data_IF_358836478746
#
_entry.id   IF_358836478746
#
_cell.length_a   1.000
_cell.length_b   1.000
_cell.length_c   1.000
_cell.angle_alpha   90.00
_cell.angle_beta   90.00
_cell.angle_gamma   90.00
#
_symmetry.space_group_name_H-M   'P 1'
#
loop_
_entity.id
_entity.type
_entity.pdbx_description
1 polymer ?
#
# COMPACT_ATOMS: atom_id res chain seq x y z
N UNK A 1 -18.22 -14.83 37.00
CA UNK A 1 -18.27 -14.70 35.28
C UNK A 1 -19.43 -14.39 35.41
N UNK A 2 -20.54 -14.48 35.75
CA UNK A 2 -21.94 -14.02 34.95
C UNK A 2 -22.10 -13.01 35.19
N UNK A 3 -21.56 -12.12 36.28
CA UNK A 3 -21.76 -10.82 36.90
C UNK A 3 -20.49 -9.85 36.24
N UNK A 4 -19.23 -10.41 36.07
CA UNK A 4 -18.12 -10.24 34.93
C UNK A 4 -18.73 -10.00 33.46
N UNK A 5 -19.16 -11.14 32.71
CA UNK A 5 -19.65 -10.82 31.88
C UNK A 5 -20.78 -9.44 31.79
N UNK A 6 -21.46 -9.59 32.63
CA UNK A 6 -22.32 -8.33 32.46
C UNK A 6 -22.36 -6.78 33.14
N UNK A 7 -20.85 -6.78 33.51
CA UNK A 7 -20.53 -5.42 33.71
C UNK A 7 -19.64 -5.04 32.41
N UNK A 8 -19.01 -6.01 31.83
CA UNK A 8 -18.46 -5.94 31.19
C UNK A 8 -18.92 -5.93 29.71
N UNK A 9 -20.19 -5.94 29.49
CA UNK A 9 -20.60 -6.03 27.88
C UNK A 9 -20.68 -5.11 26.53
N UNK A 10 -20.14 -3.87 27.13
CA UNK A 10 -19.67 -2.65 26.67
C UNK A 10 -18.29 -2.05 26.25
N UNK A 11 -16.91 -3.25 26.17
CA UNK A 11 -15.66 -3.40 26.35
C UNK A 11 -15.62 -2.85 24.75
N UNK A 12 -16.44 -3.20 23.60
CA UNK A 12 -16.22 -3.96 22.32
C UNK A 12 -14.62 -3.88 21.99
N UNK A 13 -14.59 -4.95 22.90
CA UNK A 13 -13.12 -5.49 22.16
C UNK A 13 -11.83 -4.86 23.00
N UNK A 14 -12.23 -3.74 23.97
CA UNK A 14 -10.90 -3.39 25.22
C UNK A 14 -11.08 -3.93 25.79
N UNK A 15 -11.62 -4.95 26.14
CA UNK A 15 -11.39 -5.97 27.59
C UNK A 15 -10.23 -6.23 28.01
N UNK A 16 -9.67 -6.36 27.33
CA UNK A 16 -7.95 -6.89 27.75
C UNK A 16 -7.23 -5.76 28.67
N UNK A 17 -7.54 -4.80 28.31
CA UNK A 17 -6.72 -3.42 28.46
C UNK A 17 -7.29 -2.86 29.78
N UNK A 18 -6.02 -2.34 30.84
CA UNK A 18 -6.36 -1.94 31.96
C UNK A 18 -6.92 -0.46 31.21
N UNK A 19 -7.97 0.12 32.39
CA UNK A 19 -8.39 1.58 32.29
C UNK A 19 -7.22 2.64 32.75
N UNK A 20 -6.94 3.66 31.67
CA UNK A 20 -5.66 4.42 31.39
C UNK A 20 -4.81 4.02 31.43
N UNK A 21 -4.12 3.03 30.83
CA UNK A 21 -3.59 2.63 30.22
C UNK A 21 -3.13 3.26 28.82
N UNK A 22 -1.54 4.08 28.81
CA UNK A 22 -1.49 5.07 27.71
C UNK A 22 -0.18 4.02 26.59
N UNK A 23 -0.62 4.01 25.26
CA UNK A 23 0.08 3.39 24.67
C UNK A 23 0.11 4.10 23.21
N UNK A 24 1.62 4.15 23.54
CA UNK A 24 2.56 5.45 22.27
C UNK A 24 1.60 4.76 20.69
N UNK A 25 0.95 5.90 20.15
CA UNK A 25 0.20 5.48 18.36
C UNK A 25 2.15 5.69 17.80
N UNK A 26 1.45 4.87 16.74
CA UNK A 26 1.89 4.59 15.60
C UNK A 26 1.75 5.90 14.45
N UNK A 27 2.60 6.82 13.94
CA UNK A 27 1.78 7.81 13.59
C UNK A 27 2.72 7.68 12.13
N UNK A 28 2.06 7.75 11.28
CA UNK A 28 2.23 7.99 9.71
C UNK A 28 3.09 9.33 9.32
N UNK A 29 4.17 9.52 8.58
CA UNK A 29 5.27 10.55 8.41
C UNK A 29 5.46 11.40 9.69
N UNK A 30 6.62 11.03 10.65
CA UNK A 30 6.26 11.66 12.25
C UNK A 30 7.52 12.90 11.99
N UNK A 31 8.47 12.66 11.23
CA UNK A 31 9.82 13.77 10.86
C UNK A 31 8.54 14.90 9.51
N UNK A 32 8.13 14.85 8.92
CA UNK A 32 7.48 16.00 7.90
C UNK A 32 6.05 16.56 7.91
N UNK A 33 5.48 15.63 8.55
CA UNK A 33 3.48 15.62 9.23
C UNK A 33 2.79 15.38 7.49
N UNK A 34 3.69 14.71 6.72
CA UNK A 34 3.08 14.00 5.62
C UNK A 34 3.16 15.58 4.42
N UNK A 35 3.87 16.55 4.61
CA UNK A 35 3.86 17.41 3.95
C UNK A 35 4.60 17.25 2.59
N UNK A 36 5.35 16.20 2.47
CA UNK A 36 6.23 16.19 1.08
C UNK A 36 6.39 14.88 0.51
N UNK A 37 6.01 15.28 -0.57
CA UNK A 37 6.25 14.00 -1.70
C UNK A 37 5.24 12.75 -1.33
N UNK A 38 5.79 11.87 0.22
CA UNK A 38 5.02 10.87 0.40
C UNK A 38 4.31 11.71 1.68
N UNK A 39 2.57 11.37 0.94
CA UNK A 39 1.88 12.33 1.98
C UNK A 39 0.91 11.81 2.89
N UNK A 40 0.14 11.93 3.62
CA UNK A 40 -0.83 11.69 4.55
C UNK A 40 -0.54 11.76 6.34
N UNK A 41 -1.39 11.60 6.94
CA UNK A 41 -1.56 11.86 8.56
C UNK A 41 -2.15 10.55 9.23
N UNK A 42 -2.16 9.38 8.45
CA UNK A 42 -2.86 8.09 9.09
C UNK A 42 -2.20 7.87 10.59
N UNK A 43 -2.68 7.32 11.45
CA UNK A 43 -2.35 6.96 12.72
C UNK A 43 -2.72 5.78 13.00
N UNK A 44 -2.03 4.65 13.69
CA UNK A 44 -2.95 3.75 14.31
C UNK A 44 -2.76 4.03 15.89
N UNK A 45 -3.85 4.07 16.61
CA UNK A 45 -3.96 4.03 17.71
C UNK A 45 -2.85 2.74 18.93
N UNK A 46 -1.82 3.09 19.58
CA UNK A 46 -1.31 2.55 20.13
C UNK A 46 -2.00 0.94 20.89
N UNK A 47 -2.60 0.91 21.53
CA UNK A 47 -3.54 -0.35 21.27
C UNK A 47 -3.72 -1.33 20.25
N UNK A 48 -3.57 -1.10 19.24
CA UNK A 48 -3.54 -1.51 17.84
C UNK A 48 -2.41 -2.24 17.30
N UNK A 49 -1.44 -1.91 18.01
CA UNK A 49 -0.04 -2.46 17.53
C UNK A 49 0.26 -3.84 17.76
N UNK A 50 1.63 -4.43 17.31
CA UNK A 50 2.12 -5.84 17.51
C UNK A 50 2.28 -5.69 19.00
N UNK A 51 2.96 -5.35 19.45
CA UNK A 51 3.71 -5.23 20.81
C UNK A 51 2.68 -5.08 21.58
N UNK A 52 1.61 -4.40 21.79
CA UNK A 52 0.82 -4.62 22.32
C UNK A 52 -0.40 -5.72 22.69
N UNK A 53 -0.32 -5.76 21.26
CA UNK A 53 -0.72 -7.12 21.06
C UNK A 53 -0.50 -8.50 21.79
N UNK A 54 0.54 -8.68 21.58
CA UNK A 54 1.62 -9.56 22.28
C UNK A 54 2.31 -9.88 23.76
N UNK A 55 1.80 -8.42 24.37
CA UNK A 55 1.64 -8.17 25.75
C UNK A 55 0.51 -8.28 26.59
N UNK A 56 -0.09 -7.73 25.99
CA UNK A 56 -1.48 -7.64 26.72
C UNK A 56 -2.96 -8.31 26.53
N UNK A 57 -3.04 -8.95 25.09
CA UNK A 57 -3.57 -9.48 24.68
C UNK A 57 -3.72 -11.01 24.37
N UNK A 58 -3.02 -11.18 23.84
CA UNK A 58 -2.32 -12.75 23.47
C UNK A 58 -2.18 -13.34 24.76
N UNK A 59 -1.16 -13.43 26.21
CA UNK A 59 -0.96 -14.20 26.81
C UNK A 59 -2.65 -14.90 27.78
N UNK A 60 -3.55 -13.25 27.78
CA UNK A 60 -4.87 -13.54 28.18
C UNK A 60 -5.39 -15.25 27.72
N UNK A 61 -5.14 -14.90 26.14
CA UNK A 61 -6.13 -15.88 25.54
C UNK A 61 -5.55 -17.07 25.04
N UNK A 62 -4.09 -17.00 25.23
CA UNK A 62 -3.19 -18.12 25.32
C UNK A 62 -3.60 -19.53 26.85
N UNK A 63 -3.81 -18.74 27.55
CA UNK A 63 -4.23 -18.99 29.28
C UNK A 63 -5.59 -19.37 29.34
N UNK A 64 -6.34 -18.80 28.95
CA UNK A 64 -7.80 -18.69 29.21
C UNK A 64 -8.06 -20.53 28.53
N UNK A 65 -7.89 -21.42 27.89
CA UNK A 65 -8.94 -22.51 28.05
C UNK A 65 -7.97 -22.98 29.07
N UNK A 66 -7.22 -22.73 29.88
CA UNK A 66 -6.39 -23.95 31.05
C UNK A 66 -7.40 -23.39 32.56
N UNK A 67 -7.21 -22.01 32.39
CA UNK A 67 -7.79 -21.28 33.22
C UNK A 67 -9.10 -22.14 33.61
N UNK A 68 -10.21 -21.80 32.48
CA UNK A 68 -11.24 -22.62 32.46
C UNK A 68 -11.91 -23.59 33.24
N UNK A 69 -10.59 -24.19 32.25
CA UNK A 69 -10.77 -25.98 32.78
C UNK A 69 -10.60 -26.10 34.58
N UNK A 70 -9.53 -25.73 35.23
CA UNK A 70 -9.10 -25.73 36.39
C UNK A 70 -10.48 -24.91 37.47
N UNK A 71 -11.82 -24.20 37.06
CA UNK A 71 -12.77 -23.60 37.42
C UNK A 71 -13.47 -24.85 37.79
N UNK A 72 -14.26 -25.02 38.90
CA UNK A 72 -15.27 -25.88 39.49
C UNK A 72 -16.85 -25.39 39.07
N UNK A 73 -16.91 -24.99 38.04
CA UNK A 73 -18.14 -24.41 37.48
C UNK A 73 -18.92 -25.52 36.56
N UNK A 74 -20.33 -25.31 35.93
CA UNK A 74 -21.28 -26.07 35.36
C UNK A 74 -20.58 -25.49 34.01
N UNK A 75 -20.52 -26.39 32.99
CA UNK A 75 -20.20 -26.34 31.61
C UNK A 75 -21.05 -25.25 30.44
N UNK A 76 -21.92 -24.71 30.78
CA UNK A 76 -23.77 -24.06 30.21
C UNK A 76 -22.08 -22.09 30.68
N UNK A 77 -21.90 -22.34 31.97
CA UNK A 77 -21.15 -20.83 32.67
C UNK A 77 -19.93 -21.17 31.84
N UNK A 78 -19.22 -22.49 31.60
CA UNK A 78 -17.93 -22.04 30.49
C UNK A 78 -18.33 -21.52 29.60
N UNK A 79 -18.90 -22.55 28.81
CA UNK A 79 -19.88 -21.56 27.47
C UNK A 79 -20.06 -20.25 26.97
N UNK A 80 -20.89 -19.72 28.23
CA UNK A 80 -21.27 -18.79 27.76
C UNK A 80 -20.22 -17.53 27.94
N UNK A 81 -18.74 -17.59 28.93
CA UNK A 81 -17.69 -17.02 29.44
C UNK A 81 -17.19 -16.83 27.63
N UNK A 82 -16.69 -18.32 27.22
CA UNK A 82 -16.06 -18.31 26.33
C UNK A 82 -16.50 -17.50 24.96
N UNK A 83 -18.05 -17.95 24.63
CA UNK A 83 -18.90 -16.96 23.63
C UNK A 83 -18.56 -15.42 24.04
N UNK A 84 -18.37 -15.41 25.05
CA UNK A 84 -18.11 -13.56 25.35
C UNK A 84 -17.22 -13.20 24.82
N UNK A 85 -16.26 -14.04 25.27
CA UNK A 85 -14.49 -13.40 25.13
C UNK A 85 -14.62 -13.60 23.74
N UNK A 86 -15.18 -14.57 22.85
CA UNK A 86 -14.90 -14.60 21.41
C UNK A 86 -15.74 -13.77 21.09
N UNK A 87 -16.43 -12.95 21.08
CA UNK A 87 -17.01 -11.38 20.60
C UNK A 87 -15.90 -10.50 21.13
N UNK A 88 -15.53 -10.37 21.76
CA UNK A 88 -14.28 -9.52 22.43
C UNK A 88 -13.46 -8.87 21.47
N UNK A 89 -12.70 -10.76 21.01
CA UNK A 89 -11.52 -10.66 20.40
C UNK A 89 -12.20 -10.28 19.17
N UNK A 90 -13.29 -10.97 18.57
CA UNK A 90 -13.78 -10.48 17.47
C UNK A 90 -13.75 -8.89 17.05
N UNK A 91 -14.18 -8.24 17.81
CA UNK A 91 -14.53 -6.82 17.94
C UNK A 91 -13.52 -6.38 17.92
N UNK A 92 -11.96 -6.58 18.94
CA UNK A 92 -10.75 -6.14 18.84
C UNK A 92 -9.83 -6.26 17.41
N UNK A 93 -10.62 -7.60 16.64
CA UNK A 93 -9.48 -7.67 15.36
C UNK A 93 -10.00 -7.50 14.59
N UNK A 94 -11.87 -6.97 14.58
CA UNK A 94 -11.76 -6.04 13.30
C UNK A 94 -11.44 -4.63 13.48
N UNK A 95 -11.33 -3.89 14.42
CA UNK A 95 -10.78 -2.42 14.80
C UNK A 95 -9.27 -2.72 14.53
N UNK A 96 -8.77 -3.43 14.76
CA UNK A 96 -7.25 -3.56 14.71
C UNK A 96 -7.04 -3.68 13.14
N UNK A 97 -7.79 -4.43 12.06
CA UNK A 97 -7.54 -4.37 11.17
C UNK A 97 -8.09 -3.34 10.13
N UNK A 98 -9.54 -2.58 11.08
CA UNK A 98 -9.56 -1.32 10.07
C UNK A 98 -8.64 -0.25 10.52
N UNK A 99 -8.24 0.14 11.67
CA UNK A 99 -6.91 1.02 11.62
C UNK A 99 -5.46 0.76 10.63
N UNK A 100 -5.29 -0.19 9.84
CA UNK A 100 -4.13 -0.44 9.74
C UNK A 100 -4.92 -0.24 8.05
N UNK A 101 -6.22 -0.85 7.53
CA UNK A 101 -6.55 -0.45 6.74
C UNK A 101 -6.66 1.25 6.11
N UNK A 102 -7.14 1.88 7.31
CA UNK A 102 -7.26 3.59 6.95
C UNK A 102 -5.93 4.01 6.99
N UNK A 103 -5.10 3.18 7.87
CA UNK A 103 -3.18 4.09 7.39
C UNK A 103 -3.08 3.77 6.19
N UNK A 104 -3.34 2.73 5.85
CA UNK A 104 -3.07 1.80 4.22
C UNK A 104 -3.61 3.30 3.82
N UNK A 105 -4.68 3.55 3.59
CA UNK A 105 -5.49 4.24 2.32
C UNK A 105 -5.13 5.86 2.23
N UNK A 106 -4.39 6.05 3.38
CA UNK A 106 -3.85 7.75 4.31
C UNK A 106 -2.56 8.31 3.35
N UNK A 107 -2.08 6.80 2.98
CA UNK A 107 -0.71 6.91 2.33
C UNK A 107 -0.59 7.22 0.71
N UNK A 108 0.17 8.47 0.32
CA UNK A 108 -0.53 8.92 -0.69
C UNK A 108 1.25 9.47 -1.67
N UNK A 109 1.09 9.00 -2.55
CA UNK A 109 2.45 9.87 -3.56
C UNK A 109 1.94 10.70 -3.66
N UNK A 110 2.83 11.72 -4.35
CA UNK A 110 2.60 12.99 -5.23
C UNK A 110 3.62 13.55 -5.95
N UNK A 111 3.34 13.83 -7.29
CA UNK A 111 4.35 14.78 -8.03
C UNK A 111 3.70 15.46 -8.92
N UNK A 112 3.64 16.81 -8.90
CA UNK A 112 3.31 18.18 -9.83
C UNK A 112 4.04 18.24 -10.98
N UNK A 113 5.40 18.01 -11.09
CA UNK A 113 6.48 18.30 -12.47
C UNK A 113 7.04 17.43 -12.33
N UNK A 114 7.80 17.00 -13.60
CA UNK A 114 8.94 16.51 -14.16
C UNK A 114 9.92 16.29 -12.88
N UNK A 115 10.80 17.35 -12.24
CA UNK A 115 11.66 17.22 -11.13
C UNK A 115 10.98 16.71 -9.91
N UNK A 116 10.04 17.26 -9.64
CA UNK A 116 9.14 16.55 -8.11
C UNK A 116 8.85 14.65 -8.31
N UNK A 117 8.62 14.60 -9.70
CA UNK A 117 8.62 13.05 -10.38
C UNK A 117 9.65 12.58 -10.47
N UNK A 118 10.88 12.54 -10.63
CA UNK A 118 12.10 12.30 -10.93
C UNK A 118 12.75 12.17 -9.35
N UNK A 119 12.19 12.92 -8.94
CA UNK A 119 12.84 13.08 -6.86
C UNK A 119 12.07 11.66 -6.61
N UNK A 120 10.60 12.15 -6.82
CA UNK A 120 9.84 10.68 -5.69
C UNK A 120 10.46 9.00 -6.91
N UNK A 121 10.41 9.14 -8.06
CA UNK A 121 10.80 7.71 -8.05
C UNK A 121 12.84 7.32 -7.45
N UNK A 122 13.52 8.20 -7.05
CA UNK A 122 14.55 8.23 -7.18
C UNK A 122 14.37 7.82 -5.16
N UNK A 123 13.25 8.77 -4.62
CA UNK A 123 13.14 8.37 -2.82
C UNK A 123 12.65 6.86 -3.09
N UNK A 124 11.84 6.47 -3.42
CA UNK A 124 11.06 4.99 -3.96
C UNK A 124 12.36 3.72 -4.02
N UNK A 125 13.26 3.90 -4.73
CA UNK A 125 14.18 3.16 -4.62
C UNK A 125 15.25 3.03 -3.74
N UNK A 126 15.45 3.91 -2.86
CA UNK A 126 16.20 4.20 -1.79
C UNK A 126 16.02 3.24 -0.84
N UNK A 127 17.10 2.67 -0.36
CA UNK A 127 16.62 1.60 0.86
C UNK A 127 16.02 2.33 1.69
N UNK A 128 15.28 1.68 2.84
CA UNK A 128 14.87 2.76 3.99
C UNK A 128 14.17 4.19 3.30
N UNK A 129 13.59 3.66 2.55
CA UNK A 129 12.86 4.78 1.93
C UNK A 129 11.41 5.27 2.54
N UNK A 130 10.99 6.23 3.08
CA UNK A 130 9.71 6.32 3.47
C UNK A 130 8.28 5.37 2.89
N UNK A 131 8.51 4.90 1.61
CA UNK A 131 7.60 3.69 1.16
C UNK A 131 8.02 2.89 1.42
N UNK A 132 8.87 2.32 1.61
CA UNK A 132 9.52 1.03 2.14
C UNK A 132 8.94 0.87 3.52
N UNK A 133 9.49 1.26 4.39
CA UNK A 133 8.95 1.76 5.56
C UNK A 133 7.67 1.79 6.33
N UNK A 134 7.17 2.60 5.52
CA UNK A 134 5.31 2.00 5.68
C UNK A 134 5.14 1.24 4.90
N UNK A 135 5.60 0.13 4.31
CA UNK A 135 4.75 -0.95 3.82
C UNK A 135 5.81 -2.21 4.90
N UNK A 136 6.61 -1.56 5.18
CA UNK A 136 7.46 -2.79 6.93
C UNK A 136 6.56 -2.50 8.20
N UNK A 137 6.20 -0.87 8.74
CA UNK A 137 5.07 -0.95 9.48
C UNK A 137 4.10 -1.56 9.26
N UNK A 138 3.16 -1.85 8.04
CA UNK A 138 1.90 -2.54 8.23
C UNK A 138 2.20 -4.06 8.19
N UNK A 139 3.28 -4.60 7.81
CA UNK A 139 3.91 -6.01 7.63
C UNK A 139 4.09 -6.41 8.94
N UNK A 140 4.80 -6.02 9.70
CA UNK A 140 5.54 -6.07 11.24
C UNK A 140 4.09 -6.14 11.86
N UNK A 141 3.38 -5.22 12.04
CA UNK A 141 1.68 -5.11 12.88
C UNK A 141 0.99 -6.33 12.36
N UNK A 142 0.84 -6.78 11.25
CA UNK A 142 -0.03 -7.54 10.99
C UNK A 142 0.08 -9.16 10.66
N UNK A 143 1.72 -9.51 10.45
CA UNK A 143 2.30 -10.69 10.89
C UNK A 143 2.39 -10.92 12.52
N UNK A 144 0.68 -11.15 12.76
CA UNK A 144 1.25 -11.88 14.21
C UNK A 144 1.21 -13.25 14.05
N UNK A 145 1.90 -13.74 15.29
CA UNK A 145 1.37 -15.16 15.61
C UNK A 145 0.74 -15.77 16.05
N UNK A 146 -0.84 -16.47 15.62
CA UNK A 146 -1.74 -16.38 16.11
C UNK A 146 -2.14 -17.98 16.35
N UNK A 147 -1.52 -19.13 15.85
CA UNK A 147 -1.86 -20.64 16.18
C UNK A 147 -2.06 -21.02 17.02
N UNK A 148 -1.53 -20.74 18.38
CA UNK A 148 -1.94 -21.06 19.92
C UNK A 148 -3.36 -21.20 20.64
N UNK A 149 -4.18 -20.36 19.64
CA UNK A 149 -5.49 -20.24 20.80
C UNK A 149 -6.81 -20.49 19.53
N UNK A 150 -7.58 -21.16 20.38
CA UNK A 150 -9.22 -21.24 19.25
C UNK A 150 -9.93 -20.01 19.01
N UNK A 151 -9.31 -19.15 19.78
CA UNK A 151 -9.86 -17.55 19.66
C UNK A 151 -9.62 -17.03 18.90
N UNK A 152 -8.12 -16.84 18.54
CA UNK A 152 -7.67 -16.17 17.47
C UNK A 152 -8.01 -16.48 15.85
N UNK A 153 -8.72 -17.29 15.47
CA UNK A 153 -8.93 -18.16 14.54
C UNK A 153 -9.60 -17.26 13.60
N UNK A 154 -10.45 -16.21 13.99
CA UNK A 154 -11.12 -15.20 13.51
C UNK A 154 -10.34 -14.21 12.98
N UNK A 155 -9.56 -13.17 13.66
CA UNK A 155 -8.32 -12.65 13.89
C UNK A 155 -7.32 -13.14 12.67
N UNK A 156 -6.78 -14.04 12.62
CA UNK A 156 -6.07 -14.85 11.44
C UNK A 156 -6.62 -14.59 10.13
N UNK A 157 -8.04 -14.75 10.57
CA UNK A 157 -8.61 -15.26 8.93
C UNK A 157 -8.81 -13.62 8.48
N UNK A 158 -9.23 -12.58 9.54
CA UNK A 158 -9.45 -11.30 9.03
C UNK A 158 -7.87 -10.55 8.57
N UNK A 159 -6.64 -10.74 9.20
CA UNK A 159 -5.42 -10.01 8.75
C UNK A 159 -4.84 -11.05 7.53
N UNK A 160 -5.41 -11.58 6.77
CA UNK A 160 -4.84 -12.29 5.64
C UNK A 160 -5.51 -11.65 4.17
N UNK A 161 -6.08 -10.45 4.84
CA UNK A 161 -5.97 -9.39 3.89
C UNK A 161 -4.91 -8.63 3.48
N UNK A 162 -3.65 -8.68 4.59
CA UNK A 162 -2.92 -8.23 4.36
C UNK A 162 -1.61 -8.88 3.72
N UNK A 163 -1.90 -10.44 3.60
CA UNK A 163 -0.89 -11.01 3.03
C UNK A 163 -0.29 -10.74 2.11
N UNK A 164 -0.98 -10.35 1.10
CA UNK A 164 0.47 -9.19 0.13
C UNK A 164 1.11 -8.95 0.79
N UNK A 165 1.26 -7.84 1.72
CA UNK A 165 2.19 -6.93 2.06
C UNK A 165 3.25 -7.77 2.88
N UNK A 166 2.59 -9.12 3.11
CA UNK A 166 4.03 -9.85 3.94
C UNK A 166 4.80 -10.55 3.14
N UNK A 167 4.07 -11.02 2.12
CA UNK A 167 5.26 -11.58 0.99
C UNK A 167 5.73 -10.26 -0.10
N UNK A 168 5.18 -9.10 -0.43
CA UNK A 168 5.99 -8.57 -0.88
C UNK A 168 7.04 -8.13 -0.08
N UNK A 169 6.98 -7.77 0.95
CA UNK A 169 7.97 -7.67 2.03
C UNK A 169 8.59 -8.76 2.95
N UNK A 170 8.43 -9.90 1.83
CA UNK A 170 9.53 -11.26 2.43
C UNK A 170 10.70 -10.62 2.43
N UNK A 171 11.86 -11.17 3.41
CA UNK A 171 13.44 -10.66 3.21
C UNK A 171 13.55 -11.93 2.62
N UNK A 172 14.59 -11.79 2.20
CA UNK A 172 16.08 -12.38 1.53
C UNK A 172 17.39 -12.47 1.11
N UNK A 173 18.37 -12.49 2.35
CA UNK A 173 19.59 -11.94 1.95
C UNK A 173 19.64 -10.72 1.88
N UNK A 174 19.00 -10.00 3.18
CA UNK A 174 19.17 -8.73 3.28
C UNK A 174 17.83 -7.65 2.50
N UNK A 175 17.43 -7.87 1.28
CA UNK A 175 16.76 -7.47 0.28
C UNK A 175 15.10 -7.83 0.43
N UNK A 176 14.24 -6.99 -0.14
CA UNK A 176 12.99 -7.74 -0.60
C UNK A 176 12.64 -8.13 -2.05
N UNK A 177 12.75 -9.29 -2.43
CA UNK A 177 12.99 -9.49 -4.01
C UNK A 177 11.74 -9.36 -4.73
N UNK A 178 10.85 -9.61 -3.94
CA UNK A 178 9.18 -9.00 -5.18
C UNK A 178 9.21 -7.40 -5.23
N UNK A 179 9.52 -6.82 -4.21
CA UNK A 179 9.71 -4.99 -3.98
C UNK A 179 10.93 -4.71 -4.76
N UNK A 180 11.84 -5.17 -5.31
CA UNK A 180 12.95 -4.94 -5.95
C UNK A 180 13.16 -4.96 -7.37
N UNK A 181 12.44 -5.98 -7.68
CA UNK A 181 11.40 -5.55 -9.13
C UNK A 181 10.28 -5.06 -9.64
N UNK A 182 9.80 -4.13 -8.37
CA UNK A 182 8.77 -3.19 -9.09
C UNK A 182 10.16 -1.85 -9.41
N UNK A 183 10.66 -1.91 -8.03
CA UNK A 183 12.34 -0.48 -7.53
C UNK A 183 12.71 -0.67 -9.25
N UNK A 184 13.12 -1.40 -9.96
CA UNK A 184 13.65 -2.20 -11.24
C UNK A 184 12.90 -1.40 -12.69
N UNK A 185 11.55 -1.43 -12.42
CA UNK A 185 10.56 -0.91 -13.32
C UNK A 185 10.73 0.81 -12.91
N UNK A 186 10.28 1.03 -11.97
CA UNK A 186 10.70 2.52 -11.48
C UNK A 186 12.37 3.18 -12.12
N UNK A 187 13.00 2.05 -11.75
CA UNK A 187 14.54 2.93 -11.74
C UNK A 187 14.56 2.79 -13.93
N UNK A 188 14.05 1.72 -14.34
CA UNK A 188 13.92 2.32 -16.40
C UNK A 188 13.24 3.13 -16.22
N UNK A 189 12.26 3.48 -15.83
CA UNK A 189 11.08 4.32 -15.64
C UNK A 189 12.36 5.92 -15.61
N UNK A 190 12.66 6.03 -14.98
CA UNK A 190 13.68 7.42 -13.79
C UNK A 190 14.92 7.71 -15.41
N UNK A 191 15.23 6.40 -15.59
CA UNK A 191 16.48 6.73 -16.82
C UNK A 191 15.74 7.02 -17.90
N UNK A 192 14.88 6.34 -18.55
CA UNK A 192 13.95 6.98 -20.00
C UNK A 192 14.03 8.48 -19.66
N UNK A 193 13.52 9.19 -18.55
CA UNK A 193 12.55 10.22 -18.00
C UNK A 193 14.03 10.94 -18.45
N UNK A 194 14.94 10.70 -18.19
CA UNK A 194 16.69 11.51 -18.10
C UNK A 194 17.50 11.39 -19.48
N UNK A 195 16.80 10.53 -20.33
CA UNK A 195 17.63 10.39 -21.81
C UNK A 195 17.53 11.87 -22.56
N UNK A 196 18.21 12.15 -22.77
CA UNK A 196 18.00 13.20 -23.66
C UNK A 196 18.66 13.26 -24.93
N UNK A 197 19.00 11.56 -25.16
CA UNK A 197 18.79 11.55 -26.82
C UNK A 197 17.60 11.13 -27.75
N UNK A 198 17.67 11.42 -29.06
CA UNK A 198 16.46 11.54 -29.79
C UNK A 198 15.91 9.82 -30.12
N UNK A 199 14.56 10.23 -30.47
CA UNK A 199 13.90 9.05 -30.56
C UNK A 199 14.22 8.49 -31.63
N UNK A 200 14.67 6.92 -31.23
CA UNK A 200 15.14 5.81 -32.31
C UNK A 200 13.98 4.89 -31.97
N UNK A 201 13.12 4.34 -33.72
CA UNK A 201 11.83 4.19 -33.97
C UNK A 201 12.47 2.82 -33.33
N UNK A 202 11.50 1.82 -32.71
CA UNK A 202 11.53 0.47 -32.20
C UNK A 202 10.93 -0.37 -33.93
N UNK A 203 9.91 0.32 -34.35
CA UNK A 203 9.13 -0.56 -35.22
C UNK A 203 8.63 0.99 -36.49
N UNK A 204 9.66 0.64 -38.07
CA UNK A 204 9.93 1.56 -38.74
C UNK A 204 8.54 2.05 -39.41
N UNK A 205 7.60 1.35 -39.42
CA UNK A 205 6.14 1.18 -39.30
C UNK A 205 5.20 1.95 -38.83
N UNK A 206 5.55 1.85 -37.49
CA UNK A 206 4.71 3.22 -36.76
C UNK A 206 4.44 4.24 -36.95
N UNK A 207 3.11 4.43 -37.53
CA UNK A 207 2.97 5.53 -38.00
C UNK A 207 2.75 6.92 -36.69
N UNK A 208 2.80 6.62 -35.25
CA UNK A 208 3.43 7.96 -34.53
C UNK A 208 4.68 8.11 -34.38
N UNK A 209 5.82 7.56 -34.97
CA UNK A 209 7.18 7.77 -35.22
C UNK A 209 7.32 9.06 -35.47
N UNK A 210 6.43 9.78 -36.53
CA UNK A 210 6.80 11.20 -36.43
C UNK A 210 6.49 12.42 -34.91
N UNK A 211 5.54 11.71 -34.61
CA UNK A 211 4.93 12.37 -33.04
C UNK A 211 5.98 12.12 -31.85
N UNK A 212 6.59 10.81 -31.90
CA UNK A 212 7.23 10.44 -30.88
C UNK A 212 8.41 11.24 -31.10
N UNK A 213 9.20 11.28 -32.45
CA UNK A 213 10.20 12.39 -32.93
C UNK A 213 10.46 13.53 -32.09
N UNK A 214 9.04 14.22 -32.08
CA UNK A 214 9.15 15.60 -31.61
C UNK A 214 8.68 15.92 -30.34
N UNK A 215 8.40 14.16 -29.39
CA UNK A 215 8.03 14.43 -28.03
C UNK A 215 9.20 14.48 -27.30
N UNK A 216 9.12 15.33 -25.71
CA UNK A 216 10.33 15.08 -24.50
C UNK A 216 10.12 13.24 -24.43
N UNK A 217 11.23 12.47 -23.66
CA UNK A 217 11.04 11.59 -22.83
C UNK A 217 9.76 11.24 -21.88
N UNK A 218 9.20 12.33 -21.56
CA UNK A 218 7.97 12.26 -20.83
C UNK A 218 6.62 12.03 -21.78
N UNK A 219 6.61 12.98 -22.64
CA UNK A 219 5.58 12.89 -23.78
C UNK A 219 5.89 11.58 -24.18
N UNK A 220 6.18 10.75 -24.75
CA UNK A 220 6.50 9.35 -25.47
C UNK A 220 6.00 8.28 -24.36
N UNK A 221 6.63 8.78 -22.91
CA UNK A 221 6.08 7.14 -21.95
C UNK A 221 4.78 7.84 -21.97
N UNK A 222 3.91 9.16 -21.78
CA UNK A 222 2.79 9.24 -21.55
C UNK A 222 1.53 8.75 -23.02
N UNK A 223 2.40 8.72 -24.52
CA UNK A 223 1.62 9.05 -25.28
C UNK A 223 1.79 6.85 -25.25
N UNK A 224 2.62 6.39 -25.11
CA UNK A 224 2.71 4.55 -24.58
C UNK A 224 2.10 4.56 -24.17
N UNK A 225 1.53 4.82 -22.92
CA UNK A 225 0.75 4.96 -21.73
C UNK A 225 -1.38 4.72 -22.37
N UNK A 226 -1.01 6.02 -23.30
CA UNK A 226 -2.28 6.40 -23.69
C UNK A 226 -2.29 5.30 -25.25
N UNK A 227 -1.87 4.90 -25.60
CA UNK A 227 -1.64 3.92 -26.37
C UNK A 227 -1.77 2.61 -26.67
N UNK A 228 -1.86 2.19 -25.10
CA UNK A 228 -2.11 0.69 -24.35
C UNK A 228 -0.58 -0.15 -25.02
N UNK A 229 0.25 0.20 -25.17
CA UNK A 229 1.53 -0.25 -25.99
C UNK A 229 1.91 -1.55 -24.82
N UNK A 230 2.34 -2.72 -25.05
CA UNK A 230 2.48 -3.92 -24.33
C UNK A 230 4.12 -3.61 -23.32
N UNK A 231 4.60 -2.93 -23.82
CA UNK A 231 5.80 -2.30 -23.58
C UNK A 231 5.53 -0.59 -22.22
N UNK A 232 4.93 -0.19 -22.20
CA UNK A 232 4.17 0.61 -21.63
C UNK A 232 4.26 0.46 -19.68
N UNK A 233 5.18 1.23 -19.41
CA UNK A 233 5.38 1.68 -17.60
C UNK A 233 4.17 1.33 -16.45
N UNK A 234 2.78 1.66 -17.74
CA UNK A 234 1.37 1.19 -17.09
C UNK A 234 1.56 -0.37 -17.17
N UNK A 235 1.77 -0.63 -17.88
CA UNK A 235 1.32 -2.94 -18.48
C UNK A 235 2.21 -3.66 -17.48
N UNK A 236 3.86 -2.52 -17.60
CA UNK A 236 4.57 -3.34 -16.58
C UNK A 236 4.43 -3.34 -15.50
N UNK A 237 3.94 -2.31 -14.83
CA UNK A 237 3.69 -2.45 -13.67
C UNK A 237 2.38 -3.00 -13.26
N UNK A 238 1.28 -3.15 -13.69
CA UNK A 238 0.16 -4.25 -13.66
C UNK A 238 0.36 -5.52 -13.60
N UNK A 239 1.12 -5.77 -14.97
CA UNK A 239 2.01 -7.16 -14.72
C UNK A 239 2.24 -7.82 -13.63
N UNK A 240 3.34 -6.94 -12.90
CA UNK A 240 3.86 -7.11 -11.59
C UNK A 240 3.13 -7.40 -10.64
N UNK A 241 2.11 -6.02 -10.43
CA UNK A 241 0.99 -6.40 -9.69
C UNK A 241 -0.04 -7.27 -9.91
N UNK A 242 -0.36 -8.00 -10.65
CA UNK A 242 -1.00 -9.06 -11.10
C UNK A 242 0.18 -10.38 -10.48
N UNK A 243 1.54 -10.59 -10.89
CA UNK A 243 2.19 -11.72 -10.12
C UNK A 243 2.67 -11.61 -9.00
N UNK A 244 2.53 -10.83 -8.31
CA UNK A 244 2.58 -10.76 -6.72
C UNK A 244 1.35 -11.27 -6.35
N UNK A 245 0.01 -11.18 -6.67
CA UNK A 245 -1.10 -10.89 -6.59
C UNK A 245 -2.24 -10.07 -5.30
N UNK A 246 -1.61 -8.66 -5.63
CA UNK A 246 -2.15 -7.45 -5.37
C UNK A 246 -3.52 -7.03 -6.38
N UNK A 247 -4.34 -7.31 -5.11
CA UNK A 247 -5.99 -6.89 -5.81
C UNK A 247 -6.03 -5.32 -6.19
N UNK A 248 -7.23 -5.31 -6.77
CA UNK A 248 -7.13 -3.68 -7.32
C UNK A 248 -7.30 -2.86 -6.30
N UNK A 249 -7.66 -2.88 -4.87
CA UNK A 249 -8.18 -2.42 -4.01
C UNK A 249 -6.71 -1.67 -3.34
N UNK A 250 -5.79 -2.03 -3.47
CA UNK A 250 -4.11 -2.24 -3.25
C UNK A 250 -3.51 -1.47 -4.21
N UNK A 251 -3.81 -1.26 -5.73
CA UNK A 251 -2.97 -0.90 -6.62
C UNK A 251 -2.56 0.28 -6.66
N UNK A 252 -3.29 0.94 -6.32
CA UNK A 252 -3.29 2.80 -6.40
C UNK A 252 -1.78 3.14 -5.89
N UNK A 253 -1.64 2.81 -4.65
CA UNK A 253 -0.02 3.12 -4.18
C UNK A 253 1.31 3.01 -5.47
N UNK A 254 1.19 1.93 -6.22
CA UNK A 254 2.02 1.20 -6.49
C UNK A 254 2.19 2.24 -8.38
N UNK A 255 0.79 1.84 -8.58
CA UNK A 255 0.48 2.52 -10.15
C UNK A 255 0.53 4.29 -9.84
N UNK A 256 0.57 5.07 -8.77
CA UNK A 256 0.72 6.18 -8.79
C UNK A 256 2.39 7.04 -9.37
N UNK A 257 3.07 6.81 -9.21
CA UNK A 257 4.35 7.22 -10.20
C UNK A 257 4.13 7.22 -11.69
N UNK A 258 3.73 5.96 -11.97
CA UNK A 258 3.50 5.99 -13.21
C UNK A 258 2.18 6.94 -14.21
N UNK A 259 1.04 7.16 -13.34
CA UNK A 259 -0.06 7.75 -13.39
C UNK A 259 0.36 9.37 -13.85
N UNK A 260 1.16 9.72 -12.51
CA UNK A 260 1.76 11.02 -12.33
C UNK A 260 2.25 11.78 -13.74
N UNK A 261 4.09 10.37 -14.50
CA UNK A 261 4.08 10.32 -15.34
C UNK A 261 3.17 10.59 -16.34
N UNK A 262 2.08 10.05 -16.72
CA UNK A 262 1.08 9.55 -17.88
C UNK A 262 0.58 11.07 -17.88
N UNK A 263 -0.13 11.59 -17.08
CA UNK A 263 -0.68 12.98 -16.04
C UNK A 263 0.15 14.00 -16.89
N UNK A 264 1.26 14.38 -16.42
CA UNK A 264 2.47 15.47 -16.87
C UNK A 264 3.01 15.33 -18.12
N UNK A 265 3.00 14.02 -19.01
CA UNK A 265 3.29 14.17 -20.39
C UNK A 265 2.22 14.25 -21.01
N UNK A 266 0.94 13.69 -20.70
CA UNK A 266 -0.60 13.86 -21.53
C UNK A 266 -0.73 15.67 -22.41
N UNK A 267 -0.51 16.61 -21.24
CA UNK A 267 -0.64 18.00 -21.57
C UNK A 267 0.68 18.50 -22.39
N UNK A 268 1.47 17.69 -22.71
CA UNK A 268 2.77 17.72 -23.48
C UNK A 268 2.08 17.56 -24.86
N UNK A 269 1.71 15.95 -24.82
CA UNK A 269 1.43 15.38 -26.34
C UNK A 269 0.20 15.99 -26.70
N UNK A 270 -0.58 17.01 -26.15
CA UNK A 270 -1.95 17.52 -26.39
C UNK A 270 -1.39 18.69 -27.37
N UNK A 271 -0.53 19.47 -26.96
CA UNK A 271 0.16 20.68 -27.43
C UNK A 271 1.05 20.24 -28.37
N UNK A 272 1.76 19.37 -28.74
CA UNK A 272 2.79 19.00 -29.62
C UNK A 272 1.30 18.12 -31.24
N UNK A 273 0.31 17.49 -30.42
CA UNK A 273 -0.67 17.52 -31.64
C UNK A 273 -1.10 18.38 -32.85
N UNK A 274 -1.56 19.62 -31.28
CA UNK A 274 -1.86 21.22 -32.01
C UNK A 274 -1.15 21.56 -32.59
N UNK A 275 0.32 21.73 -32.39
CA UNK A 275 1.14 22.13 -33.14
C UNK A 275 1.21 21.25 -34.64
N UNK A 276 1.64 20.27 -34.09
CA UNK A 276 1.77 19.35 -36.10
C UNK A 276 0.21 19.27 -36.39
N UNK A 277 -0.56 19.62 -36.00
CA UNK A 277 -2.09 19.75 -37.05
C UNK A 277 -1.79 21.17 -37.52
N UNK A 278 -1.46 22.37 -36.93
CA UNK A 278 -1.90 23.59 -37.28
C UNK A 278 -0.33 24.22 -38.32
N UNK A 279 0.78 22.82 -38.62
CA UNK A 279 1.80 23.09 -39.23
C UNK A 279 1.04 22.30 -40.59
N UNK A 280 0.46 21.21 -40.69
CA UNK A 280 -0.22 20.81 -41.53
C UNK A 280 -0.84 21.48 -42.16
N UNK A 281 -2.13 21.96 -41.58
CA UNK A 281 -3.34 22.49 -42.22
C UNK A 281 -2.58 24.19 -42.28
N UNK A 282 -2.01 24.47 -42.53
CA UNK A 282 -1.22 25.58 -42.99
C UNK A 282 -0.48 25.53 -43.97
N UNK A 283 0.23 24.08 -44.35
CA UNK A 283 0.96 23.29 -45.10
C UNK A 283 0.34 22.85 -46.03
N UNK A 284 -1.07 22.87 -46.11
CA UNK A 284 -1.53 21.98 -47.10
C UNK A 284 -3.17 22.50 -47.74
N UNK A 285 -3.81 23.37 -46.69
CA UNK A 285 -4.91 24.19 -47.01
C UNK A 285 -5.08 25.65 -46.91
N UNK A 286 -4.21 26.38 -46.62
CA UNK A 286 -4.22 28.28 -46.82
C UNK A 286 -3.61 27.85 -48.37
N UNK A 287 -4.32 28.51 -48.80
CA UNK A 287 -4.09 28.97 -50.60
C UNK A 287 -3.38 30.34 -50.36
N UNK A 288 -2.14 30.35 -51.17
CA UNK A 288 -1.53 31.45 -51.23
C UNK A 288 -2.16 32.80 -51.92
#
# INVERSE_FOLDING_TARGET
MRDFVKQNKYHDGLLFFQIGSEFPDLIMNPSNYGLLFFTGKGKVNGVYTKDVFEEEVLPVLVDLPDFLKKLSISKEVKTLFSNFISKEVEAYAKDYVAEYLDYYRQFKVKASSLGELQYVLTQMQLPTSQFQDFLLTIKENTALNLEDSPYLQTFSLKLRTFGFIQRLMEERKGVFPELEKYKIILGQMQEDLKKETPFVAKNEMDEANELKSRLSPLGRISLAIFRNEDDSYLNLVEMWLKNVGISTAWQDLFLTPVYEAYLLGLTEVQAMVNKVWDELWVSNVQPI
#
